data_IF_574569078575
#
_entry.id   IF_574569078575
#
_cell.length_a   1.000
_cell.length_b   1.000
_cell.length_c   1.000
_cell.angle_alpha   90.00
_cell.angle_beta   90.00
_cell.angle_gamma   90.00
#
_symmetry.space_group_name_H-M   'P 1'
#
loop_
_entity.id
_entity.type
_entity.pdbx_description
1 polymer ?
#
# COMPACT_ATOMS: atom_id res chain seq x y z
N UNK A 1 31.91 56.87 0.19
CA UNK A 1 31.90 55.59 -0.64
C UNK A 1 31.01 54.60 0.17
N UNK A 2 29.79 54.75 -0.58
CA UNK A 2 28.53 54.29 0.12
C UNK A 2 28.52 52.49 -0.65
N UNK A 3 28.38 51.73 0.23
CA UNK A 3 28.50 50.55 0.02
C UNK A 3 27.16 49.99 -0.39
N UNK A 4 26.33 50.08 -1.66
CA UNK A 4 24.73 49.49 -1.21
C UNK A 4 24.62 47.78 -1.05
N UNK A 5 23.75 47.95 -0.42
CA UNK A 5 23.66 46.35 -0.19
C UNK A 5 22.39 45.79 -1.10
N UNK A 6 23.45 44.71 -1.46
CA UNK A 6 22.76 43.47 -2.79
C UNK A 6 22.08 43.10 -2.25
N UNK A 7 20.30 43.30 -2.10
CA UNK A 7 19.79 42.28 -1.48
C UNK A 7 20.19 41.23 -2.53
N UNK A 8 20.10 39.88 -2.14
CA UNK A 8 20.19 38.57 -2.63
C UNK A 8 18.72 38.39 -2.36
N UNK A 9 18.10 38.48 -3.89
CA UNK A 9 16.39 37.78 -4.02
C UNK A 9 16.48 36.04 -3.41
N UNK A 10 16.21 35.92 -2.85
CA UNK A 10 16.18 34.07 -2.52
C UNK A 10 15.79 33.53 -4.21
N UNK A 11 16.85 32.86 -4.96
CA UNK A 11 15.99 32.29 -6.11
C UNK A 11 14.71 30.95 -5.22
N UNK A 12 13.97 31.54 -5.79
CA UNK A 12 12.32 30.24 -6.25
C UNK A 12 13.44 28.91 -6.13
N UNK A 13 13.35 28.56 -4.96
CA UNK A 13 13.56 26.77 -4.62
C UNK A 13 12.38 26.58 -5.66
N UNK A 14 12.90 25.27 -6.77
CA UNK A 14 11.89 24.45 -7.78
C UNK A 14 10.86 24.34 -6.67
N UNK A 15 9.42 24.72 -7.24
CA UNK A 15 7.82 24.27 -6.89
C UNK A 15 7.72 22.98 -6.23
N UNK A 16 8.86 22.39 -6.18
CA UNK A 16 8.50 21.01 -6.01
C UNK A 16 9.03 21.18 -4.01
N UNK A 17 9.52 21.87 -3.57
CA UNK A 17 10.57 21.67 -2.23
C UNK A 17 9.42 23.22 -1.48
N UNK A 18 8.59 23.66 -1.70
CA UNK A 18 7.57 24.33 -0.63
C UNK A 18 7.24 23.47 0.06
N UNK A 19 7.08 24.17 1.72
CA UNK A 19 6.32 23.58 2.60
C UNK A 19 4.74 23.55 1.88
N UNK A 20 4.41 22.78 0.99
CA UNK A 20 2.38 22.73 1.28
C UNK A 20 2.15 21.95 2.31
N UNK A 21 0.85 22.15 2.70
CA UNK A 21 0.37 21.12 3.46
C UNK A 21 0.07 20.07 2.74
N UNK A 22 0.84 18.67 2.67
CA UNK A 22 0.40 17.93 1.83
C UNK A 22 0.08 16.61 2.53
N UNK A 23 -0.92 15.94 2.26
CA UNK A 23 -1.72 14.85 2.96
C UNK A 23 -0.23 13.75 2.65
N UNK A 24 -0.33 12.99 3.76
CA UNK A 24 0.78 11.75 3.83
C UNK A 24 -0.43 10.83 3.31
N UNK A 25 -0.12 9.57 2.71
CA UNK A 25 -0.94 8.11 2.95
C UNK A 25 -0.02 7.40 3.12
N UNK A 26 -0.41 5.86 3.82
CA UNK A 26 0.39 4.77 3.62
C UNK A 26 -0.90 3.78 3.52
N UNK A 27 -0.72 3.24 2.30
CA UNK A 27 -1.46 1.96 2.34
C UNK A 27 -0.46 0.49 2.05
N UNK A 28 -1.17 -0.92 1.80
CA UNK A 28 -0.61 -1.63 1.21
C UNK A 28 -1.18 -2.35 0.27
N UNK A 29 0.05 -3.05 -0.86
CA UNK A 29 -0.72 -3.56 -1.77
C UNK A 29 -1.87 -4.76 -1.79
N UNK A 30 -3.08 -4.49 -2.35
CA UNK A 30 -4.09 -4.86 -2.40
C UNK A 30 -4.77 -5.89 -3.26
N UNK A 31 -5.64 -7.17 -3.43
CA UNK A 31 -6.23 -7.73 -4.36
C UNK A 31 -6.76 -7.75 -3.90
N UNK A 32 -8.69 -7.09 -4.93
CA UNK A 32 -10.03 -7.19 -4.51
C UNK A 32 -10.45 -8.52 -4.87
N UNK A 33 -11.05 -9.25 -4.00
CA UNK A 33 -11.70 -10.13 -3.73
C UNK A 33 -13.55 -9.94 -4.24
N UNK A 34 -13.79 -10.67 -5.25
CA UNK A 34 -15.21 -10.04 -5.67
C UNK A 34 -15.63 -8.76 -6.24
N UNK A 35 -17.17 -8.89 -6.32
CA UNK A 35 -17.28 -7.44 -6.93
C UNK A 35 -17.83 -6.59 -5.84
N UNK A 36 -17.41 -4.91 -6.07
CA UNK A 36 -17.60 -4.17 -5.48
C UNK A 36 -19.44 -4.11 -4.33
N UNK A 37 -18.98 -3.55 -3.00
CA UNK A 37 -19.84 -3.68 -2.27
C UNK A 37 -20.44 -2.09 -2.39
N UNK A 38 -21.86 -1.81 -1.90
CA UNK A 38 -22.67 -0.62 -1.86
C UNK A 38 -22.87 -0.53 -0.24
N UNK A 39 -22.22 0.96 0.19
CA UNK A 39 -23.18 1.31 1.71
C UNK A 39 -24.70 1.06 1.85
N UNK A 40 -25.57 0.65 2.62
CA UNK A 40 -26.73 1.04 3.08
C UNK A 40 -27.44 1.92 3.24
N UNK A 41 -26.13 2.94 4.16
CA UNK A 41 -26.69 4.27 4.53
C UNK A 41 -24.94 4.82 4.72
N UNK A 42 -25.26 6.36 4.90
CA UNK A 42 -23.89 6.82 5.03
C UNK A 42 -23.35 6.78 6.46
N UNK A 43 -21.90 6.41 6.34
CA UNK A 43 -20.93 6.15 7.25
C UNK A 43 -20.50 7.16 7.92
N UNK A 44 -20.46 7.50 9.24
CA UNK A 44 -20.45 8.82 9.77
C UNK A 44 -18.74 8.33 10.41
N UNK A 45 -18.02 10.06 10.37
CA UNK A 45 -16.67 10.26 10.79
C UNK A 45 -16.28 9.58 12.44
N UNK A 46 -15.70 9.30 12.64
CA UNK A 46 -15.04 9.06 14.20
C UNK A 46 -16.10 7.50 14.48
N UNK A 47 -16.97 6.86 13.69
CA UNK A 47 -17.36 5.60 14.28
C UNK A 47 -16.91 4.55 13.80
N UNK A 48 -17.17 3.02 14.10
CA UNK A 48 -16.84 2.23 13.64
C UNK A 48 -17.49 0.84 13.13
N UNK A 49 -18.62 1.53 13.21
CA UNK A 49 -19.26 1.04 12.09
C UNK A 49 -19.82 1.46 10.54
N UNK A 50 -19.89 -0.13 9.67
CA UNK A 50 -20.63 0.54 8.52
C UNK A 50 -21.41 -0.56 7.75
N UNK A 51 -22.44 0.30 7.35
CA UNK A 51 -23.43 -0.93 6.93
C UNK A 51 -23.58 -0.83 5.09
N UNK A 52 -23.74 -2.06 5.33
CA UNK A 52 -23.47 -2.28 3.75
C UNK A 52 -24.82 -2.98 3.56
N UNK A 53 -25.28 -3.26 2.42
CA UNK A 53 -26.07 -3.70 1.51
C UNK A 53 -26.01 -5.30 1.82
N UNK A 54 -27.12 -5.99 1.79
CA UNK A 54 -27.57 -7.27 2.01
C UNK A 54 -26.63 -8.27 1.11
N UNK A 55 -26.40 -9.42 1.35
CA UNK A 55 -25.24 -10.45 0.65
C UNK A 55 -23.90 -9.86 0.15
N UNK A 56 -23.36 -8.54 1.27
CA UNK A 56 -22.02 -8.57 0.90
C UNK A 56 -20.96 -9.73 1.40
N UNK A 57 -21.56 -10.46 1.62
CA UNK A 57 -20.31 -11.75 1.87
C UNK A 57 -19.19 -11.36 2.92
N UNK A 58 -18.89 -10.57 3.98
CA UNK A 58 -17.92 -10.25 4.37
C UNK A 58 -18.28 -11.01 6.12
N UNK A 59 -16.89 -11.33 6.29
CA UNK A 59 -17.30 -12.17 7.38
C UNK A 59 -15.84 -11.76 8.03
N UNK A 60 -15.71 -11.90 9.76
CA UNK A 60 -14.73 -11.47 10.57
C UNK A 60 -13.41 -11.82 10.32
N UNK A 61 -12.38 -11.12 10.16
CA UNK A 61 -10.99 -11.13 10.24
C UNK A 61 -10.85 -10.34 8.36
N UNK A 62 -12.05 -10.56 7.58
CA UNK A 62 -11.46 -9.79 6.15
C UNK A 62 -11.18 -8.44 6.68
N UNK A 63 -10.46 -7.74 5.18
CA UNK A 63 -10.40 -5.98 5.44
C UNK A 63 -11.25 -5.98 4.38
N UNK A 64 -12.27 -4.82 4.64
CA UNK A 64 -12.69 -3.62 4.04
C UNK A 64 -11.88 -2.31 3.71
N UNK A 65 -12.00 -2.30 2.34
CA UNK A 65 -11.20 -1.21 1.58
C UNK A 65 -12.81 -0.42 1.33
N UNK A 66 -12.85 1.16 1.90
CA UNK A 66 -13.74 2.38 0.62
C UNK A 66 -12.70 3.01 0.10
N UNK A 67 -13.09 3.94 -0.54
CA UNK A 67 -12.61 5.18 -1.33
C UNK A 67 -13.56 5.91 -1.82
N UNK A 68 -13.55 7.29 -1.35
CA UNK A 68 -14.34 8.25 -2.04
C UNK A 68 -13.53 9.73 -1.79
N UNK A 69 -13.66 10.55 -3.72
CA UNK A 69 -12.93 12.44 -2.95
C UNK A 69 -11.77 11.73 -2.46
N UNK A 70 -10.32 11.45 -3.20
CA UNK A 70 -9.54 10.82 -2.79
C UNK A 70 -9.18 10.02 -1.22
N UNK A 71 -9.87 9.99 -0.63
CA UNK A 71 -10.01 9.45 0.72
C UNK A 71 -10.28 7.70 0.87
N UNK A 72 -9.00 6.93 1.67
CA UNK A 72 -9.14 5.92 1.22
C UNK A 72 -9.31 5.86 2.98
N UNK A 73 -9.97 4.37 2.87
CA UNK A 73 -10.29 3.50 4.59
C UNK A 73 -10.05 2.33 4.27
N UNK A 74 -9.09 1.64 5.51
CA UNK A 74 -8.64 0.51 4.99
C UNK A 74 -8.46 -0.01 6.77
N UNK A 75 -9.33 -1.01 7.02
CA UNK A 75 -9.79 -1.92 7.92
C UNK A 75 -10.07 -3.17 8.10
N UNK A 76 -10.17 -4.12 9.65
CA UNK A 76 -10.62 -5.10 9.69
C UNK A 76 -11.85 -5.27 9.84
N UNK A 77 -12.50 -6.26 9.62
CA UNK A 77 -14.04 -6.53 9.99
C UNK A 77 -13.87 -7.23 11.32
N UNK A 78 -13.90 -6.83 12.54
CA UNK A 78 -14.25 -7.08 13.61
C UNK A 78 -15.47 -8.47 13.89
N UNK A 79 -16.37 -7.85 13.73
CA UNK A 79 -18.03 -8.46 14.17
C UNK A 79 -18.75 -7.78 12.80
N UNK A 80 -19.62 -9.00 12.27
CA UNK A 80 -21.03 -9.10 11.00
C UNK A 80 -21.79 -9.26 12.34
N UNK A 81 -22.96 -8.68 11.60
CA UNK A 81 -24.42 -8.05 12.51
C UNK A 81 -25.17 -7.99 11.53
N UNK A 82 -25.92 -9.15 10.71
CA UNK A 82 -26.40 -9.14 9.40
C UNK A 82 -25.46 -8.17 8.14
N UNK A 83 -26.28 -6.71 8.36
CA UNK A 83 -25.63 -5.61 7.60
C UNK A 83 -24.90 -4.92 7.89
N UNK A 84 -24.30 -4.65 9.50
CA UNK A 84 -23.53 -3.88 10.31
C UNK A 84 -22.25 -4.36 10.26
N UNK A 85 -20.98 -3.96 9.71
CA UNK A 85 -19.94 -4.35 10.06
C UNK A 85 -19.00 -3.82 10.95
N UNK A 86 -18.75 -4.47 11.89
CA UNK A 86 -17.61 -3.33 12.94
C UNK A 86 -16.13 -3.05 12.68
N UNK A 87 -15.40 -2.27 12.47
CA UNK A 87 -14.16 -2.31 12.59
C UNK A 87 -13.46 -2.03 13.27
N UNK A 88 -12.28 -2.82 13.31
CA UNK A 88 -10.95 -2.11 13.97
C UNK A 88 -10.73 -0.82 13.93
N UNK A 89 -10.93 -0.24 13.46
CA UNK A 89 -10.08 1.42 13.23
C UNK A 89 -11.30 2.78 12.88
N UNK A 90 -11.19 3.33 13.42
CA UNK A 90 -12.38 4.26 13.59
C UNK A 90 -12.45 5.22 12.32
N UNK A 91 -13.51 5.51 11.42
CA UNK A 91 -13.41 5.69 10.12
C UNK A 91 -13.18 7.12 9.93
N UNK A 92 -12.32 7.24 9.27
CA UNK A 92 -11.31 8.53 8.57
C UNK A 92 -12.21 9.94 8.12
N UNK A 93 -13.31 9.60 7.49
CA UNK A 93 -13.93 10.70 6.54
C UNK A 93 -15.45 9.86 6.67
N UNK A 94 -16.73 11.13 6.36
CA UNK A 94 -17.88 10.30 6.13
C UNK A 94 -18.58 9.80 4.83
N UNK A 95 -18.17 8.78 4.84
CA UNK A 95 -18.27 7.89 3.39
C UNK A 95 -19.58 7.83 3.12
N UNK A 96 -20.25 8.58 1.94
CA UNK A 96 -21.97 9.02 1.71
C UNK A 96 -22.25 8.31 0.81
N UNK A 97 -23.20 7.64 0.67
CA UNK A 97 -24.35 6.23 -0.48
C UNK A 97 -24.66 7.26 -1.50
N UNK A 98 -24.90 9.09 -1.81
CA UNK A 98 -24.60 9.66 -3.10
C UNK A 98 -22.93 9.79 -2.93
N UNK A 99 -22.54 10.73 -4.61
CA UNK A 99 -21.30 11.03 -4.69
C UNK A 99 -21.15 12.22 -3.69
N UNK A 100 -19.68 12.60 -3.35
CA UNK A 100 -19.77 13.93 -2.27
C UNK A 100 -19.40 14.85 -2.69
N UNK A 101 -18.41 15.70 -2.46
CA UNK A 101 -17.93 16.85 -2.88
C UNK A 101 -17.39 17.06 -4.14
N UNK A 102 -16.64 15.79 -4.28
CA UNK A 102 -15.43 16.08 -5.74
C UNK A 102 -16.23 14.94 -6.34
N UNK A 103 -17.40 14.96 -6.13
CA UNK A 103 -18.61 13.98 -7.10
C UNK A 103 -18.07 12.72 -7.25
N UNK A 104 -17.34 11.92 -6.54
CA UNK A 104 -16.99 10.53 -6.77
C UNK A 104 -17.69 10.02 -5.54
N UNK A 105 -18.49 8.58 -5.79
CA UNK A 105 -19.00 7.87 -5.33
C UNK A 105 -18.33 6.82 -3.96
N UNK A 106 -18.95 6.61 -3.27
CA UNK A 106 -17.79 5.43 -2.22
C UNK A 106 -17.98 4.35 -3.14
N UNK A 107 -16.44 3.79 -3.20
CA UNK A 107 -16.69 2.65 -3.63
C UNK A 107 -16.25 1.63 -2.59
N UNK A 108 -16.91 0.61 -2.07
CA UNK A 108 -16.31 -0.33 -1.29
C UNK A 108 -16.24 -1.86 -1.09
N UNK A 109 -14.55 -2.52 -0.79
CA UNK A 109 -14.17 -3.77 -1.79
C UNK A 109 -13.91 -4.68 -0.72
N UNK A 110 -14.02 -5.64 -0.51
CA UNK A 110 -13.73 -6.97 0.34
C UNK A 110 -11.82 -6.75 -0.72
N UNK A 111 -11.03 -6.80 0.41
CA UNK A 111 -9.58 -6.88 -0.31
C UNK A 111 -8.85 -7.89 0.53
N UNK A 112 -7.59 -8.53 0.21
CA UNK A 112 -6.07 -9.31 0.81
C UNK A 112 -5.19 -8.57 0.51
N UNK A 113 -4.71 -8.27 1.70
CA UNK A 113 -3.00 -7.59 1.64
C UNK A 113 -2.15 -8.47 2.32
N UNK A 114 -2.92 -9.67 2.47
CA UNK A 114 -1.52 -10.52 2.98
C UNK A 114 -1.15 -11.19 1.45
N UNK A 115 0.45 -11.21 0.87
CA UNK A 115 0.83 -11.71 -0.17
C UNK A 115 1.63 -13.09 -0.19
N UNK A 116 1.17 -13.74 1.15
CA UNK A 116 1.80 -15.32 1.36
C UNK A 116 0.91 -15.87 0.34
N UNK A 117 0.44 -15.97 -0.90
CA UNK A 117 -0.78 -16.91 -1.41
C UNK A 117 0.24 -17.57 -2.52
N UNK A 118 -0.86 -18.54 -3.28
CA UNK A 118 0.09 -19.30 -4.30
C UNK A 118 -0.03 -18.96 -5.41
N UNK A 119 0.61 -18.29 -6.02
CA UNK A 119 1.06 -17.61 -7.31
C UNK A 119 1.39 -18.80 -8.77
N UNK A 120 1.79 -20.03 -8.24
CA UNK A 120 2.52 -20.55 -9.37
C UNK A 120 1.73 -21.41 -10.41
N UNK A 121 0.68 -21.72 -10.28
CA UNK A 121 -0.47 -21.97 -11.61
C UNK A 121 -0.98 -20.59 -12.00
N UNK A 122 -1.14 -19.42 -11.69
CA UNK A 122 -1.75 -18.44 -11.51
C UNK A 122 -1.41 -17.29 -11.15
N UNK A 123 -0.41 -16.28 -11.60
CA UNK A 123 -0.02 -15.03 -11.19
C UNK A 123 -0.99 -14.33 -10.40
N UNK A 124 -0.41 -13.96 -8.91
CA UNK A 124 -1.73 -13.08 -8.02
C UNK A 124 -0.83 -11.68 -8.09
N UNK A 125 -1.65 -10.85 -8.36
CA UNK A 125 -1.57 -9.35 -8.25
C UNK A 125 -2.36 -8.85 -7.15
N UNK A 126 -1.32 -7.88 -6.98
CA UNK A 126 -2.19 -6.90 -5.61
C UNK A 126 -2.19 -5.24 -6.34
N UNK A 127 -2.25 -4.70 -6.01
CA UNK A 127 -2.47 -3.34 -6.71
C UNK A 127 -2.71 -2.46 -5.60
N UNK A 128 -1.23 -1.06 -5.36
CA UNK A 128 -2.14 0.37 -5.10
C UNK A 128 -2.10 1.48 -5.93
N UNK A 129 -3.49 2.21 -6.04
CA UNK A 129 -3.53 3.77 -7.13
C UNK A 129 -3.81 4.70 -6.50
N UNK A 130 -3.73 5.75 -7.04
CA UNK A 130 -4.65 7.22 -6.35
C UNK A 130 -6.21 6.32 -7.05
N UNK A 131 -6.96 7.16 -6.09
CA UNK A 131 -8.30 7.20 -6.50
C UNK A 131 -9.00 8.53 -6.82
N UNK A 132 -9.81 8.35 -7.35
CA UNK A 132 -9.93 9.33 -8.25
C UNK A 132 -9.28 9.30 -9.20
N UNK A 133 -9.44 11.13 -9.33
CA UNK A 133 -8.30 12.19 -10.05
C UNK A 133 -7.06 12.97 -9.08
N UNK A 134 -6.88 12.07 -8.37
CA UNK A 134 -5.77 12.51 -7.26
C UNK A 134 -4.20 11.70 -8.05
N UNK A 135 -3.40 12.60 -7.43
CA UNK A 135 -1.91 12.61 -7.95
C UNK A 135 -0.91 12.28 -6.84
N UNK A 136 -0.79 10.74 -6.76
CA UNK A 136 0.32 10.44 -5.29
C UNK A 136 1.84 10.63 -5.88
N UNK A 137 2.39 10.90 -4.85
CA UNK A 137 3.93 11.08 -5.10
C UNK A 137 4.47 9.90 -3.99
N UNK A 138 5.15 8.54 -4.13
CA UNK A 138 5.27 7.60 -3.39
C UNK A 138 6.55 7.76 -2.96
N UNK A 139 7.04 8.15 -1.97
CA UNK A 139 8.37 8.43 -1.50
C UNK A 139 9.57 7.47 -1.03
N UNK A 140 8.60 5.95 -0.72
CA UNK A 140 8.49 4.62 0.25
C UNK A 140 8.11 3.52 0.19
N UNK A 141 8.73 2.24 -0.19
CA UNK A 141 8.17 0.80 -0.05
C UNK A 141 8.90 -0.17 1.27
N UNK A 142 8.21 -0.41 2.16
CA UNK A 142 8.45 -1.14 2.92
C UNK A 142 7.87 -2.53 2.44
N UNK A 143 8.54 -3.39 2.90
CA UNK A 143 8.55 -5.29 3.08
C UNK A 143 8.70 -5.87 4.80
N UNK A 144 7.54 -6.34 4.37
CA UNK A 144 7.66 -7.22 5.96
C UNK A 144 7.23 -8.65 5.59
N UNK A 145 8.05 -9.55 6.26
CA UNK A 145 7.40 -11.06 6.09
C UNK A 145 7.46 -11.22 7.55
N UNK A 146 6.73 -12.07 8.23
CA UNK A 146 6.67 -13.28 9.28
C UNK A 146 6.74 -14.70 8.88
N UNK A 147 7.45 -15.12 9.70
CA UNK A 147 8.14 -16.40 8.92
C UNK A 147 8.47 -17.71 10.67
N UNK A 148 8.73 -18.49 10.08
CA UNK A 148 8.33 -19.92 11.45
C UNK A 148 9.75 -19.83 11.60
N UNK A 149 10.84 -20.57 10.71
CA UNK A 149 11.96 -20.62 10.13
C UNK A 149 13.10 -19.27 10.22
N UNK A 150 13.78 -19.19 10.84
CA UNK A 150 14.98 -18.19 10.61
C UNK A 150 15.74 -17.77 8.90
N UNK A 151 15.07 -16.63 8.93
CA UNK A 151 15.57 -15.92 7.36
C UNK A 151 17.84 -15.82 6.90
N UNK A 152 17.34 -16.31 5.90
CA UNK A 152 18.46 -15.79 5.93
C UNK A 152 18.88 -15.09 4.14
N UNK A 153 19.98 -14.60 3.43
CA UNK A 153 20.27 -13.99 2.11
C UNK A 153 19.81 -15.01 1.20
N UNK A 154 20.01 -16.38 1.25
CA UNK A 154 19.83 -17.66 0.24
C UNK A 154 18.40 -17.96 -0.05
N UNK A 155 17.53 -17.24 1.43
CA UNK A 155 15.73 -17.58 1.41
C UNK A 155 15.43 -16.71 1.28
N UNK A 156 14.06 -16.86 0.90
CA UNK A 156 12.85 -15.88 0.13
C UNK A 156 11.70 -15.78 1.84
N UNK A 157 12.04 -15.12 2.64
CA UNK A 157 11.69 -15.01 4.18
C UNK A 157 12.15 -16.41 4.55
N UNK A 158 12.16 -17.35 5.04
CA UNK A 158 12.74 -18.78 5.45
C UNK A 158 12.37 -19.85 4.59
N UNK A 159 11.61 -19.75 3.38
CA UNK A 159 11.32 -20.57 2.17
C UNK A 159 12.64 -20.41 1.27
N UNK A 160 13.01 -21.85 0.66
CA UNK A 160 13.96 -22.11 -0.61
C UNK A 160 13.68 -20.90 -1.82
N UNK A 161 14.69 -20.47 -1.97
CA UNK A 161 15.00 -19.08 -3.05
C UNK A 161 13.65 -19.79 -4.55
N UNK A 162 13.30 -18.59 -4.93
CA UNK A 162 12.16 -18.59 -5.43
C UNK A 162 12.19 -18.97 -7.00
N UNK A 163 11.76 -19.86 -8.11
CA UNK A 163 12.26 -19.90 -9.23
C UNK A 163 11.50 -18.55 -10.25
N UNK A 164 10.50 -17.97 -9.89
CA UNK A 164 10.22 -16.99 -11.00
C UNK A 164 10.20 -15.63 -10.24
N UNK A 165 9.70 -15.31 -8.57
CA UNK A 165 10.01 -14.46 -7.73
C UNK A 165 8.66 -13.48 -7.44
N UNK A 166 8.99 -12.87 -6.73
CA UNK A 166 7.91 -11.61 -6.94
C UNK A 166 8.33 -10.09 -7.76
N UNK A 167 7.98 -10.06 -8.50
CA UNK A 167 7.70 -8.30 -9.16
C UNK A 167 7.42 -7.52 -9.42
N UNK A 168 8.15 -6.45 -8.24
CA UNK A 168 7.75 -4.98 -8.15
C UNK A 168 7.38 -4.41 -9.44
N UNK A 169 6.52 -3.49 -10.27
CA UNK A 169 6.64 -2.95 -11.16
C UNK A 169 5.60 -1.79 -11.14
N UNK A 170 5.45 -0.66 -12.48
CA UNK A 170 4.94 0.76 -12.40
C UNK A 170 4.44 0.07 -13.54
N UNK A 171 3.14 0.82 -13.70
CA UNK A 171 2.50 0.58 -14.76
C UNK A 171 1.79 2.53 -14.55
N UNK A 172 2.84 3.14 -15.88
CA UNK A 172 1.84 4.51 -16.13
C UNK A 172 1.88 4.67 -17.75
N UNK A 173 1.02 4.28 -17.98
CA UNK A 173 1.17 4.24 -20.02
C UNK A 173 1.82 2.86 -20.16
N UNK A 174 2.94 2.80 -19.46
CA UNK A 174 3.93 1.43 -20.19
C UNK A 174 4.22 0.99 -18.56
N UNK A 175 5.02 -0.15 -19.06
CA UNK A 175 5.05 -1.29 -18.15
C UNK A 175 6.43 -0.92 -17.23
N UNK A 176 6.98 -0.86 -16.53
CA UNK A 176 8.40 -0.79 -15.96
C UNK A 176 8.65 -1.89 -14.54
N UNK A 177 9.31 -2.71 -14.87
CA UNK A 177 9.81 -3.76 -13.86
C UNK A 177 10.56 -2.75 -13.57
N UNK A 178 10.49 -3.00 -11.77
CA UNK A 178 11.52 -2.42 -10.68
C UNK A 178 12.42 -2.94 -9.80
N UNK A 179 11.83 -4.56 -10.24
CA UNK A 179 12.15 -5.47 -8.81
C UNK A 179 11.87 -6.74 -9.16
N UNK A 180 12.75 -7.62 -9.04
CA UNK A 180 12.33 -9.45 -8.92
C UNK A 180 12.53 -9.96 -7.78
N UNK A 181 12.06 -9.99 -7.05
CA UNK A 181 12.68 -10.72 -5.60
C UNK A 181 12.77 -12.21 -5.45
N UNK A 182 13.90 -13.36 -5.85
CA UNK A 182 13.52 -14.46 -5.51
C UNK A 182 14.31 -14.98 -4.31
N UNK A 183 14.73 -14.12 -3.48
CA UNK A 183 15.43 -14.15 -2.29
C UNK A 183 15.75 -13.42 -1.42
N UNK A 184 16.07 -12.83 -0.27
CA UNK A 184 15.93 -12.21 0.71
C UNK A 184 17.64 -10.95 0.43
N UNK A 185 18.37 -11.98 -0.51
CA UNK A 185 19.54 -10.97 -0.81
C UNK A 185 19.39 -10.44 -2.13
N UNK A 186 18.50 -10.46 -3.03
CA UNK A 186 17.66 -9.45 -3.86
C UNK A 186 16.72 -8.46 -3.74
N UNK A 187 15.84 -8.78 -2.44
CA UNK A 187 15.23 -7.68 -1.67
C UNK A 187 16.29 -6.63 -1.20
N UNK A 188 17.82 -7.08 -0.63
CA UNK A 188 18.63 -6.04 -0.38
C UNK A 188 19.54 -5.85 -1.06
N UNK A 189 19.49 -6.18 -2.18
CA UNK A 189 20.30 -5.47 -3.66
C UNK A 189 19.14 -4.44 -4.04
N UNK A 190 18.10 -4.67 -3.49
CA UNK A 190 17.12 -3.24 -4.49
C UNK A 190 16.59 -2.13 -3.26
N UNK A 191 16.15 -2.44 -2.07
CA UNK A 191 16.28 -2.37 -0.58
C UNK A 191 17.31 -1.61 -0.35
N UNK A 192 18.46 -1.75 -0.28
CA UNK A 192 19.85 -1.65 0.62
C UNK A 192 19.71 -1.60 1.92
N UNK A 193 18.53 -1.57 2.46
CA UNK A 193 18.20 -1.92 3.97
C UNK A 193 17.81 -3.13 3.92
N UNK A 194 18.47 -3.92 4.53
CA UNK A 194 17.56 -5.44 5.11
C UNK A 194 17.82 -5.97 6.62
N UNK A 195 16.75 -6.39 7.18
CA UNK A 195 17.08 -6.83 8.47
C UNK A 195 16.26 -7.65 9.07
N UNK A 196 17.19 -8.89 9.82
CA UNK A 196 16.33 -9.99 9.95
C UNK A 196 16.26 -9.78 11.50
N UNK A 197 14.61 -10.14 12.06
CA UNK A 197 14.35 -9.90 13.57
C UNK A 197 14.27 -11.72 14.21
N UNK A 198 14.99 -11.78 15.36
CA UNK A 198 15.31 -12.84 15.67
C UNK A 198 13.80 -13.43 16.42
N UNK A 199 13.04 -14.03 16.88
CA UNK A 199 11.89 -14.41 17.61
C UNK A 199 12.31 -14.51 18.68
N UNK A 200 11.57 -13.97 20.03
CA UNK A 200 11.30 -14.07 21.09
C UNK A 200 11.18 -15.20 21.74
N UNK A 201 12.94 -15.75 22.25
CA UNK A 201 12.30 -17.39 22.73
C UNK A 201 11.82 -18.69 22.14
N UNK A 202 11.13 -19.13 23.00
CA UNK A 202 10.45 -20.54 22.13
C UNK A 202 9.21 -19.98 21.28
N UNK A 203 8.87 -18.81 21.24
CA UNK A 203 7.50 -18.57 21.15
C UNK A 203 7.76 -17.21 20.07
N UNK A 204 6.88 -17.07 19.40
CA UNK A 204 6.74 -15.80 17.93
C UNK A 204 7.59 -16.33 17.02
N UNK A 205 7.02 -15.52 15.73
CA UNK A 205 7.78 -15.36 14.52
C UNK A 205 9.00 -14.76 14.56
N UNK A 206 10.13 -15.50 13.70
CA UNK A 206 10.88 -14.72 12.57
C UNK A 206 10.83 -13.24 11.74
N UNK A 207 11.29 -12.30 11.28
CA UNK A 207 10.58 -11.29 10.50
C UNK A 207 11.86 -10.89 9.49
N UNK A 208 11.60 -10.64 8.28
CA UNK A 208 12.45 -9.97 7.35
C UNK A 208 11.63 -8.74 7.30
N UNK A 209 13.20 -7.49 7.32
CA UNK A 209 12.24 -6.17 7.20
C UNK A 209 12.76 -5.22 6.28
N UNK A 210 12.51 -4.99 5.16
CA UNK A 210 13.21 -4.08 4.16
C UNK A 210 12.64 -2.40 3.37
N UNK A 211 13.25 -1.76 3.32
CA UNK A 211 12.82 -0.45 2.88
C UNK A 211 13.55 0.03 2.03
N UNK A 212 12.74 0.67 0.60
CA UNK A 212 13.06 0.81 0.08
C UNK A 212 12.73 2.77 -0.18
N UNK A 213 13.69 3.18 -0.59
CA UNK A 213 13.30 5.13 -0.49
C UNK A 213 13.56 5.40 -1.71
N UNK A 214 12.72 6.68 -2.55
CA UNK A 214 12.52 7.29 -3.47
C UNK A 214 12.45 8.31 -3.11
N UNK A 215 13.09 9.42 -4.26
CA UNK A 215 12.83 10.95 -4.28
C UNK A 215 13.65 11.59 -3.19
N UNK A 216 15.17 11.22 -3.24
CA UNK A 216 16.24 12.39 -3.03
C UNK A 216 17.54 11.52 -3.69
N UNK A 217 18.79 12.82 -3.55
CA UNK A 217 19.64 12.85 -4.67
C UNK A 217 20.33 11.92 -4.32
N UNK A 218 20.25 11.23 -3.35
CA UNK A 218 21.40 10.08 -2.76
C UNK A 218 20.58 8.52 -2.97
N UNK A 219 19.68 8.45 -3.57
CA UNK A 219 18.96 7.58 -3.73
C UNK A 219 18.34 6.96 -5.20
N UNK A 220 16.94 6.66 -5.87
CA UNK A 220 16.66 6.62 -6.93
C UNK A 220 16.28 7.52 -7.55
N UNK A 221 16.64 9.00 -7.37
CA UNK A 221 16.02 10.13 -7.82
C UNK A 221 15.47 11.10 -7.80
N UNK A 222 14.22 10.40 -8.13
CA UNK A 222 12.81 11.18 -8.00
C UNK A 222 11.18 10.01 -7.53
N UNK A 223 10.50 10.82 -7.16
CA UNK A 223 9.17 9.55 -6.57
C UNK A 223 8.59 9.05 -7.45
N UNK A 224 7.98 7.65 -7.21
CA UNK A 224 7.02 7.12 -8.28
C UNK A 224 5.93 8.20 -8.30
N UNK A 225 5.43 8.19 -9.24
CA UNK A 225 3.96 9.46 -9.13
C UNK A 225 2.70 8.13 -9.89
N UNK A 226 1.87 8.71 -9.27
CA UNK A 226 0.51 7.49 -10.01
C UNK A 226 -0.49 8.74 -9.94
N UNK A 227 -0.91 8.87 -11.28
CA UNK A 227 -2.07 9.83 -11.54
C UNK A 227 -3.17 8.83 -11.49
N UNK A 228 -4.27 8.66 -10.43
CA UNK A 228 -5.26 8.16 -10.70
C UNK A 228 -6.16 8.44 -11.64
N UNK A 229 -6.62 9.33 -12.34
CA UNK A 229 -6.67 10.17 -13.84
C UNK A 229 -6.77 9.53 -15.43
N UNK A 230 -4.95 8.81 -14.89
CA UNK A 230 -4.69 7.82 -16.02
C UNK A 230 -4.68 6.58 -15.76
N UNK A 231 -5.44 6.06 -14.36
CA UNK A 231 -5.63 4.71 -14.06
C UNK A 231 -4.25 3.94 -14.07
N UNK A 232 -3.29 4.99 -13.43
CA UNK A 232 -1.46 4.81 -13.31
C UNK A 232 -1.75 3.80 -11.72
N UNK A 233 -0.70 2.98 -11.85
CA UNK A 233 -0.55 2.08 -10.35
C UNK A 233 0.28 1.13 -9.96
N UNK A 234 0.96 1.19 -8.93
CA UNK A 234 2.09 0.17 -8.70
C UNK A 234 1.72 -1.40 -8.27
N UNK A 235 1.89 -2.33 -9.13
CA UNK A 235 1.64 -3.72 -8.87
C UNK A 235 2.70 -4.65 -8.17
N UNK A 236 2.46 -5.40 -7.33
CA UNK A 236 3.03 -6.66 -6.84
C UNK A 236 2.65 -7.92 -7.57
N UNK A 237 3.31 -8.82 -7.95
CA UNK A 237 2.69 -9.75 -8.50
C UNK A 237 3.71 -10.99 -8.28
N UNK A 238 2.52 -11.95 -7.56
CA UNK A 238 3.32 -13.27 -6.92
C UNK A 238 3.57 -14.49 -8.18
N UNK A 239 4.01 -14.96 -8.48
CA UNK A 239 4.64 -16.32 -9.52
C UNK A 239 5.03 -17.72 -8.74
N UNK A 240 5.21 -17.56 -7.44
CA UNK A 240 5.29 -18.76 -6.92
C UNK A 240 4.41 -19.07 -5.56
N UNK A 241 4.78 -19.77 -4.92
CA UNK A 241 3.94 -21.02 -3.90
C UNK A 241 4.30 -20.06 -2.26
N UNK A 242 3.72 -19.37 -1.82
CA UNK A 242 4.26 -18.19 -0.59
C UNK A 242 3.29 -18.90 0.37
N UNK A 243 2.79 -20.26 0.56
CA UNK A 243 1.43 -20.18 1.46
C UNK A 243 1.97 -20.92 2.63
N UNK A 244 3.58 -20.90 2.65
CA UNK A 244 4.30 -21.71 4.14
C UNK A 244 4.84 -20.03 4.77
N UNK A 245 4.91 -18.78 3.96
CA UNK A 245 4.99 -18.04 5.07
C UNK A 245 3.97 -17.34 5.80
N UNK A 246 4.25 -17.27 7.47
CA UNK A 246 3.25 -16.75 8.00
C UNK A 246 2.47 -15.72 7.98
N UNK A 247 3.10 -14.76 7.46
CA UNK A 247 2.38 -13.42 6.25
C UNK A 247 3.98 -12.60 5.44
N UNK A 248 3.06 -12.22 4.78
CA UNK A 248 4.01 -11.15 3.85
C UNK A 248 3.29 -9.70 3.32
N UNK A 249 3.71 -8.59 3.96
CA UNK A 249 2.92 -7.43 2.92
C UNK A 249 4.31 -6.35 2.73
N UNK A 250 3.67 -6.10 1.27
CA UNK A 250 4.23 -4.78 1.11
C UNK A 250 3.15 -3.46 1.17
N UNK A 251 4.17 -2.39 1.49
CA UNK A 251 3.24 -1.00 1.70
C UNK A 251 4.05 -0.21 1.03
N UNK A 252 3.39 1.06 0.25
CA UNK A 252 3.92 2.58 -0.10
C UNK A 252 3.49 2.93 1.01
N UNK A 253 4.50 4.34 0.73
CA UNK A 253 4.44 5.97 1.80
C UNK A 253 4.40 6.54 0.53
N UNK A 254 3.84 7.63 0.76
CA UNK A 254 4.28 9.48 -0.09
C UNK A 254 3.45 10.12 0.59
N UNK A 255 2.94 11.33 -0.40
CA UNK A 255 2.24 12.46 -0.03
C UNK A 255 1.21 12.84 -1.39
N UNK A 256 0.42 12.74 -1.32
CA UNK A 256 -0.66 13.54 -2.21
C UNK A 256 -0.38 14.47 -2.78
N UNK A 257 -0.22 15.17 -4.14
CA UNK A 257 -0.03 16.16 -4.50
C UNK A 257 -1.77 16.91 -5.15
N UNK A 258 -2.13 16.14 -5.20
CA UNK A 258 -3.67 16.71 -5.95
C UNK A 258 -4.60 15.72 -5.33
#
# INVERSE_FOLDING_TARGET
MSLTEQTYTQDALPTFWQPVNRETFTTTFNRVIGAPKTLSTNAVLDTYIVNLSAGHAFVANDILFMTQDGNIYQAKVLLVDVNALTMDTPLNFPYLTAPGVEGQATIVFKIENNLAVNGSATPQKFEVFAPGDHVWAVTRMFITMLTDGAPDDGLFGDLDALTRGVIFRILNGRIYNKGNFKDNGDIAAICYDLTYSQRSGPHGSHGVRARASFASAGKSGNAIILDGSKNEKAEVIVQDDLLNLVEFKIALQGVVLK
#
